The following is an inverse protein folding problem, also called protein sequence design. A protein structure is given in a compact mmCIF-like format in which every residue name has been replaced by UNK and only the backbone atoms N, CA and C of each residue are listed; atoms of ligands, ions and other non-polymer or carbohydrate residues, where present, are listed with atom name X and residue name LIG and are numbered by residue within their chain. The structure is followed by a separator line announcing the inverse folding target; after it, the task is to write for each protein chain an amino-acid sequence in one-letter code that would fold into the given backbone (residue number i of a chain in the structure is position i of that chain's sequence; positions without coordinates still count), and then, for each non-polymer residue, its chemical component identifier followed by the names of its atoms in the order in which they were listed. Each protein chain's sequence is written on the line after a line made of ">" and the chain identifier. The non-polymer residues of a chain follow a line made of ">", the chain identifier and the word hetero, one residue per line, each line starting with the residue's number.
data_IF_662259253719
#
_entry.id   IF_662259253719
#
_cell.length_a   1.000
_cell.length_b   1.000
_cell.length_c   1.000
_cell.angle_alpha   90.00
_cell.angle_beta   90.00
_cell.angle_gamma   90.00
#
_symmetry.space_group_name_H-M   'P 1'
#
loop_
_entity.id
_entity.type
_entity.pdbx_description
1 polymer ?
#
# COMPACT_ATOMS: atom_id res chain seq x y z
N UNK A 1 -9.46 13.20 0.61
CA UNK A 1 -9.78 13.31 1.54
C UNK A 1 -10.41 15.04 1.52
N UNK A 2 -9.80 16.21 1.60
CA UNK A 2 -9.90 17.45 1.51
C UNK A 2 -11.34 17.52 0.16
N UNK A 3 -11.61 16.99 -0.41
CA UNK A 3 -12.42 17.23 -1.74
C UNK A 3 -13.82 16.33 -1.10
N UNK A 4 -13.77 15.38 -0.22
CA UNK A 4 -14.61 14.50 0.43
C UNK A 4 -15.16 15.40 2.08
N UNK A 5 -14.60 16.48 2.07
CA UNK A 5 -15.04 17.07 3.47
C UNK A 5 -14.38 17.47 4.91
N UNK A 6 -13.51 16.07 4.48
CA UNK A 6 -12.82 16.26 5.43
C UNK A 6 -12.20 17.24 6.29
N UNK A 7 -11.61 16.75 7.50
CA UNK A 7 -10.78 18.35 7.99
C UNK A 7 -9.60 17.48 8.52
N UNK A 8 -8.47 17.97 8.85
CA UNK A 8 -7.45 17.60 9.07
C UNK A 8 -6.84 16.32 8.75
N UNK A 9 -6.75 16.47 7.88
CA UNK A 9 -6.18 14.67 6.76
C UNK A 9 -5.00 14.47 7.26
N UNK A 10 -3.91 13.14 7.44
CA UNK A 10 -3.17 12.59 7.34
C UNK A 10 -3.30 11.19 6.47
N UNK A 11 -2.44 11.42 6.11
CA UNK A 11 -2.01 10.88 5.12
C UNK A 11 -0.30 10.08 5.28
N UNK A 12 -0.41 8.75 5.21
CA UNK A 12 0.89 7.77 5.63
C UNK A 12 1.08 6.48 4.77
N UNK A 13 2.08 6.50 4.26
CA UNK A 13 2.58 5.06 3.42
C UNK A 13 3.42 3.91 4.23
N UNK A 14 2.87 2.95 4.81
CA UNK A 14 3.40 1.75 5.15
C UNK A 14 3.91 0.90 4.39
N UNK A 15 5.33 -0.25 4.05
CA UNK A 15 6.09 -0.42 2.69
C UNK A 15 6.58 -1.77 3.71
N UNK A 16 6.22 -2.97 3.14
CA UNK A 16 6.35 -3.86 3.85
C UNK A 16 6.68 -4.98 2.93
N UNK A 17 8.19 -6.12 2.85
CA UNK A 17 9.02 -6.50 1.92
C UNK A 17 8.49 -7.87 2.62
N UNK A 18 7.56 -8.99 1.63
CA UNK A 18 7.02 -10.09 2.61
C UNK A 18 7.73 -11.30 1.30
N UNK A 19 8.10 -12.59 2.10
CA UNK A 19 9.31 -13.20 1.72
C UNK A 19 8.26 -14.91 1.53
N UNK A 20 8.07 -15.11 0.05
CA UNK A 20 7.45 -16.49 -0.29
C UNK A 20 7.92 -17.74 -0.57
N UNK A 21 7.36 -18.61 -0.40
CA UNK A 21 8.24 -19.97 -0.78
C UNK A 21 8.47 -20.14 -2.68
N UNK A 22 7.20 -19.38 -3.17
CA UNK A 22 7.05 -19.73 -4.78
C UNK A 22 6.04 -18.94 -4.85
N UNK A 23 6.04 -18.38 -6.04
CA UNK A 23 5.43 -17.65 -7.16
C UNK A 23 3.62 -18.07 -6.65
N UNK A 24 3.47 -19.29 -6.38
CA UNK A 24 2.09 -20.05 -5.69
C UNK A 24 1.66 -19.22 -5.02
N UNK A 25 2.04 -19.33 -3.81
CA UNK A 25 2.05 -18.91 -2.36
C UNK A 25 2.00 -17.18 -2.51
N UNK A 26 2.45 -16.68 -3.27
CA UNK A 26 1.63 -15.31 -3.46
C UNK A 26 0.40 -15.35 -3.89
N UNK A 27 0.08 -15.79 -5.01
CA UNK A 27 -0.93 -15.53 -5.98
C UNK A 27 -2.02 -16.38 -5.25
N UNK A 28 -2.04 -17.12 -3.93
CA UNK A 28 -2.89 -17.63 -3.07
C UNK A 28 -3.04 -16.67 -2.41
N UNK A 29 -2.45 -16.06 -1.66
CA UNK A 29 -2.79 -14.60 -1.29
C UNK A 29 -2.86 -13.39 -1.54
N UNK A 30 -2.29 -12.96 -3.08
CA UNK A 30 -2.85 -11.85 -3.53
C UNK A 30 -4.49 -12.47 -4.32
N UNK A 31 -5.40 -13.74 -4.65
CA UNK A 31 -6.35 -14.22 -4.38
C UNK A 31 -7.33 -13.91 -3.22
N UNK A 32 -6.78 -14.30 -1.76
CA UNK A 32 -7.62 -13.77 -0.63
C UNK A 32 -7.18 -12.87 -0.35
N UNK A 33 -6.50 -11.78 -0.73
CA UNK A 33 -6.98 -9.93 -0.23
C UNK A 33 -8.07 -9.54 -1.85
N UNK A 34 -8.18 -10.15 -2.52
CA UNK A 34 -9.02 -9.95 -3.58
C UNK A 34 -8.65 -9.10 -4.52
N UNK A 35 -7.07 -9.39 -4.76
CA UNK A 35 -6.20 -8.69 -5.92
C UNK A 35 -5.91 -9.12 -7.09
N UNK A 36 -7.48 -10.01 -7.60
CA UNK A 36 -7.44 -10.52 -8.82
C UNK A 36 -7.71 -9.93 -10.05
N UNK A 37 -7.06 -10.44 -11.13
CA UNK A 37 -6.86 -9.50 -12.39
C UNK A 37 -8.04 -8.83 -12.67
N UNK A 38 -8.46 -7.52 -12.67
CA UNK A 38 -9.64 -6.88 -13.05
C UNK A 38 -9.09 -5.93 -14.49
N UNK A 39 -8.53 -6.53 -15.07
CA UNK A 39 -7.55 -5.79 -16.40
C UNK A 39 -8.94 -6.35 -17.82
N UNK A 40 -9.49 -5.74 -18.09
CA UNK A 40 -10.24 -5.71 -19.49
C UNK A 40 -9.75 -6.13 -20.88
N UNK A 41 -8.45 -6.84 -20.65
CA UNK A 41 -7.96 -7.34 -22.04
C UNK A 41 -7.56 -8.86 -21.29
N UNK A 42 -8.04 -9.05 -20.45
CA UNK A 42 -7.87 -10.40 -19.57
C UNK A 42 -7.83 -11.23 -20.47
N UNK A 43 -7.06 -12.15 -21.07
CA UNK A 43 -7.73 -13.75 -21.29
C UNK A 43 -9.68 -14.35 -20.68
N UNK A 44 -10.47 -14.44 -21.60
CA UNK A 44 -11.63 -15.38 -21.13
C UNK A 44 -11.31 -17.01 -21.24
N UNK A 45 -10.67 -17.17 -21.48
CA UNK A 45 -10.29 -18.65 -21.29
C UNK A 45 -9.55 -18.74 -20.22
N UNK A 46 -9.75 -19.97 -19.60
CA UNK A 46 -8.82 -20.60 -18.07
C UNK A 46 -7.68 -20.81 -18.49
N UNK A 47 -6.66 -20.48 -17.80
CA UNK A 47 -5.67 -20.54 -17.90
C UNK A 47 -4.97 -21.96 -18.11
N UNK A 48 -4.24 -22.43 -18.69
CA UNK A 48 -3.91 -23.67 -18.39
C UNK A 48 -2.60 -23.82 -17.53
N UNK A 49 -2.42 -25.10 -16.82
CA UNK A 49 -1.37 -25.11 -15.74
C UNK A 49 0.07 -25.11 -16.21
N UNK A 50 0.51 -25.43 -17.56
CA UNK A 50 1.20 -25.12 -18.03
C UNK A 50 2.06 -23.57 -17.87
N UNK A 51 0.38 -22.56 -18.15
CA UNK A 51 1.69 -21.45 -17.78
C UNK A 51 1.42 -20.77 -16.69
N UNK A 52 0.93 -22.00 -15.77
CA UNK A 52 1.73 -20.87 -14.21
C UNK A 52 2.66 -21.79 -13.74
N UNK A 53 3.29 -22.80 -14.12
CA UNK A 53 4.49 -23.79 -14.18
C UNK A 53 5.35 -23.02 -14.96
N UNK A 54 5.41 -22.40 -16.51
CA UNK A 54 6.72 -21.34 -16.41
C UNK A 54 6.68 -20.21 -16.16
N UNK A 55 5.63 -19.87 -15.90
CA UNK A 55 5.56 -18.45 -15.22
C UNK A 55 6.32 -18.29 -13.50
N UNK A 56 6.10 -19.34 -12.68
CA UNK A 56 6.96 -19.82 -11.82
C UNK A 56 8.03 -19.75 -11.88
N UNK A 57 8.77 -21.09 -12.79
CA UNK A 57 9.77 -21.06 -13.67
C UNK A 57 10.76 -19.47 -13.34
N UNK A 58 10.32 -18.36 -14.46
CA UNK A 58 10.48 -17.29 -14.79
C UNK A 58 10.65 -16.35 -13.75
N UNK A 59 9.75 -16.52 -12.73
CA UNK A 59 9.48 -15.49 -11.50
C UNK A 59 10.25 -16.12 -10.64
N UNK A 60 10.83 -16.86 -10.13
CA UNK A 60 11.98 -17.56 -9.48
C UNK A 60 13.42 -16.88 -10.22
N UNK A 61 13.65 -17.22 -11.03
CA UNK A 61 14.79 -17.00 -11.95
C UNK A 61 15.04 -15.31 -11.77
N UNK A 62 14.35 -14.75 -11.48
CA UNK A 62 14.41 -13.22 -11.76
C UNK A 62 13.83 -12.35 -10.08
N UNK A 63 13.44 -13.23 -9.37
CA UNK A 63 13.01 -12.72 -8.02
C UNK A 63 13.42 -13.37 -6.81
N UNK A 64 14.06 -14.78 -7.11
CA UNK A 64 14.45 -15.33 -5.93
C UNK A 64 15.72 -15.01 -5.50
N UNK A 65 15.73 -15.09 -3.92
CA UNK A 65 16.85 -14.67 -3.46
C UNK A 65 17.81 -16.24 -2.86
N UNK A 66 19.13 -16.01 -2.86
CA UNK A 66 20.03 -17.57 -2.92
C UNK A 66 19.39 -18.72 -2.13
N UNK A 67 18.03 -18.71 -1.19
CA UNK A 67 17.50 -19.54 -0.76
C UNK A 67 16.40 -20.10 -1.27
N UNK A 68 16.21 -19.25 -2.19
CA UNK A 68 15.19 -20.30 -3.05
C UNK A 68 13.89 -18.98 -3.46
N UNK A 69 13.78 -18.75 -2.06
CA UNK A 69 12.33 -17.58 -1.96
C UNK A 69 12.40 -16.26 -2.42
N UNK A 70 10.90 -16.33 -2.77
CA UNK A 70 10.65 -14.80 -3.91
C UNK A 70 10.25 -13.80 -2.90
N UNK A 71 10.46 -12.34 -3.00
CA UNK A 71 10.02 -11.14 -2.71
C UNK A 71 9.09 -10.79 -3.17
N UNK A 72 7.77 -10.11 -2.08
CA UNK A 72 7.29 -9.51 -2.71
C UNK A 72 6.91 -8.06 -2.00
N UNK A 73 6.96 -6.95 -2.70
CA UNK A 73 6.95 -5.63 -1.61
C UNK A 73 5.46 -4.87 -2.24
N UNK A 74 4.82 -4.78 -0.71
CA UNK A 74 3.64 -4.16 -0.97
C UNK A 74 3.73 -2.63 0.10
N UNK A 75 2.64 -1.91 -0.74
CA UNK A 75 2.52 -0.23 -0.06
C UNK A 75 1.43 -0.27 -0.01
N UNK A 76 1.07 -0.01 1.70
CA UNK A 76 -0.04 0.13 2.37
C UNK A 76 -0.05 1.51 2.31
N UNK A 77 -1.18 2.13 1.76
CA UNK A 77 -1.59 3.82 2.17
C UNK A 77 -2.78 4.01 3.03
N UNK A 78 -2.45 4.68 4.70
CA UNK A 78 -3.28 4.67 5.70
C UNK A 78 -3.85 6.34 5.20
N UNK A 79 -4.90 6.50 5.08
CA UNK A 79 -6.06 7.66 4.95
C UNK A 79 -6.78 7.95 6.27
N UNK A 80 -6.47 9.03 6.74
CA UNK A 80 -7.72 9.32 8.52
C UNK A 80 -7.54 11.02 8.15
N UNK A 81 -9.22 11.09 8.43
CA UNK A 81 -9.36 12.49 8.47
C UNK A 81 -10.89 12.51 9.43
N UNK A 82 -10.90 13.96 9.92
CA UNK A 82 -11.76 13.51 11.02
C UNK A 82 -13.26 14.78 10.05
N UNK A 83 -14.60 14.56 10.65
CA UNK A 83 -15.45 15.09 10.52
C UNK A 83 -15.03 16.74 10.93
N UNK A 84 -15.89 17.73 10.05
CA UNK A 84 -15.67 19.12 10.65
C UNK A 84 -16.66 19.22 12.10
N UNK A 85 -15.74 20.18 12.80
CA UNK A 85 -16.04 20.16 14.35
C UNK A 85 -15.87 21.31 14.77
N UNK A 86 -16.87 22.12 15.15
CA UNK A 86 -16.40 23.82 15.93
C UNK A 86 -15.42 24.14 16.76
N UNK A 87 -15.02 22.93 17.39
CA UNK A 87 -14.38 22.97 18.69
C UNK A 87 -12.86 22.40 17.78
N UNK A 88 -12.62 22.31 16.61
CA UNK A 88 -11.41 22.13 16.00
C UNK A 88 -10.08 23.21 16.25
N UNK A 89 -9.18 22.97 16.21
CA UNK A 89 -8.05 23.81 16.49
C UNK A 89 -7.91 24.97 15.44
N UNK A 90 -8.29 26.72 15.21
CA UNK A 90 -7.94 27.07 13.97
C UNK A 90 -6.59 27.51 13.97
N UNK A 91 -5.93 27.96 12.89
CA UNK A 91 -4.47 28.29 12.31
C UNK A 91 -4.82 29.99 13.61
N UNK A 92 -3.79 30.35 13.82
CA UNK A 92 -3.47 31.77 14.56
C UNK A 92 -3.24 32.59 13.29
N UNK A 93 -3.44 33.68 13.73
CA UNK A 93 -3.12 34.82 12.78
C UNK A 93 -1.31 34.74 12.43
N UNK A 94 -1.02 34.63 11.09
CA UNK A 94 0.11 35.12 10.97
C UNK A 94 0.88 36.51 11.70
N UNK A 95 1.80 36.14 12.16
CA UNK A 95 2.57 37.35 13.73
C UNK A 95 1.81 37.61 15.02
N UNK A 96 1.01 36.57 14.78
CA UNK A 96 0.45 36.57 16.64
C UNK A 96 0.89 35.60 17.72
N UNK A 97 2.54 35.31 17.60
CA UNK A 97 2.85 34.75 18.43
C UNK A 97 3.33 35.66 19.65
N UNK A 98 2.84 34.70 20.88
CA UNK A 98 3.50 35.33 22.30
C UNK A 98 4.28 35.00 23.00
N UNK A 99 4.85 33.78 22.43
CA UNK A 99 6.44 33.18 23.61
C UNK A 99 7.13 32.88 22.16
N UNK A 100 8.48 32.85 22.32
CA UNK A 100 9.56 32.34 21.68
C UNK A 100 9.73 30.93 21.65
N UNK A 101 10.29 30.52 20.95
CA UNK A 101 10.31 28.82 20.62
C UNK A 101 12.01 28.64 21.15
N UNK A 102 12.65 29.55 21.27
CA UNK A 102 14.11 29.57 21.91
C UNK A 102 13.51 29.53 23.59
N UNK A 103 12.35 29.67 24.28
CA UNK A 103 12.39 29.86 26.04
C UNK A 103 11.94 28.12 25.90
N UNK A 104 11.86 27.48 25.25
CA UNK A 104 11.04 25.83 25.30
C UNK A 104 11.68 24.99 24.74
N UNK A 105 13.03 25.01 24.20
CA UNK A 105 14.61 24.36 23.39
C UNK A 105 15.51 24.43 24.00
#
# INVERSE_FOLDING_TARGET
>A
LQRAGFALPVADVDTITVRYDSMLELLRDLRAMGATSALAERPRRPARRELFRRAAEIYAARHADADGRVRATFSIVWLSGWAPHESQQKPLRPGSATASLKDFL
#
